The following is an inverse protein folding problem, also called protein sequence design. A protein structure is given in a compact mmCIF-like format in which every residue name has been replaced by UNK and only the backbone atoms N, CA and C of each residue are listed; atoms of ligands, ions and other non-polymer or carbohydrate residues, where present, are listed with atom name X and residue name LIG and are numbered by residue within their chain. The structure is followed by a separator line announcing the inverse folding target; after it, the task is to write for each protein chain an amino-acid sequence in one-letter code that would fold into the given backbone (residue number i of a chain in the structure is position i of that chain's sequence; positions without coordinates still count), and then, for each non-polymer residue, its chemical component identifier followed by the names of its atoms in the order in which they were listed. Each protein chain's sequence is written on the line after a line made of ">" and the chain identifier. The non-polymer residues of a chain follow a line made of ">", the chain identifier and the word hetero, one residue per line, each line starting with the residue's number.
data_IF_053288141418
#
_entry.id   IF_053288141418
#
_cell.length_a   1.000
_cell.length_b   1.000
_cell.length_c   1.000
_cell.angle_alpha   90.00
_cell.angle_beta   90.00
_cell.angle_gamma   90.00
#
_symmetry.space_group_name_H-M   'P 1'
#
loop_
_entity.id
_entity.type
_entity.pdbx_description
1 polymer ?
#
# COMPACT_ATOMS: atom_id res chain seq x y z
N UNK A 1 -6.04 16.08 34.95
CA UNK A 1 -5.66 14.69 34.01
C UNK A 1 -5.64 15.88 32.90
N UNK A 2 -5.33 17.22 32.51
CA UNK A 2 -4.92 18.06 31.68
C UNK A 2 -4.06 17.77 30.63
N UNK A 3 -3.23 16.63 30.53
CA UNK A 3 -2.16 16.24 29.75
C UNK A 3 -2.49 15.14 28.51
N UNK A 4 -3.62 15.39 28.13
CA UNK A 4 -3.82 14.74 26.85
C UNK A 4 -4.66 15.62 25.89
N UNK A 5 -4.51 17.12 26.15
CA UNK A 5 -4.66 17.69 24.39
C UNK A 5 -3.89 17.55 23.18
N UNK A 6 -4.89 16.46 22.76
CA UNK A 6 -3.88 16.05 21.27
C UNK A 6 -3.67 17.84 20.77
N UNK A 7 -2.33 17.84 20.04
CA UNK A 7 -2.53 18.70 19.72
C UNK A 7 -2.91 19.23 18.48
N UNK A 8 -4.00 18.52 17.96
CA UNK A 8 -4.88 18.55 16.95
C UNK A 8 -6.48 19.35 17.53
N UNK A 9 -6.33 19.27 19.24
CA UNK A 9 -7.84 20.09 19.68
C UNK A 9 -7.36 21.27 20.47
N UNK A 10 -5.80 21.55 19.81
CA UNK A 10 -5.86 22.78 20.89
C UNK A 10 -5.99 24.22 19.44
N UNK A 11 -5.82 25.02 20.13
CA UNK A 11 -6.01 26.55 18.88
C UNK A 11 -4.92 26.41 17.80
N UNK A 12 -3.46 26.04 19.03
CA UNK A 12 -2.47 26.14 18.88
C UNK A 12 -2.02 25.33 17.53
N UNK A 13 -2.30 23.98 17.76
CA UNK A 13 -1.81 22.70 17.04
C UNK A 13 -3.07 22.79 15.59
N UNK A 14 -4.31 23.50 15.61
CA UNK A 14 -5.41 23.63 14.76
C UNK A 14 -4.31 24.36 13.37
N UNK A 15 -3.67 26.24 14.56
CA UNK A 15 -3.02 26.79 13.59
C UNK A 15 -1.82 26.05 12.89
N UNK A 16 -1.06 25.11 13.61
CA UNK A 16 -0.46 24.66 12.92
C UNK A 16 0.01 23.70 12.06
N UNK A 17 -1.29 22.33 12.10
CA UNK A 17 -2.01 21.90 11.46
C UNK A 17 -1.98 22.17 9.79
N UNK A 18 -3.06 24.05 9.70
CA UNK A 18 -3.48 24.52 8.81
C UNK A 18 -2.55 24.96 7.83
N UNK A 19 -1.18 25.78 8.79
CA UNK A 19 0.23 25.93 8.28
C UNK A 19 1.37 24.55 7.60
N UNK A 20 1.20 23.75 8.02
CA UNK A 20 1.45 22.67 7.30
C UNK A 20 0.68 22.42 5.89
N UNK A 21 -0.57 21.96 5.93
CA UNK A 21 -1.04 22.05 4.82
C UNK A 21 -0.78 22.93 3.90
N UNK A 22 -0.70 24.13 4.21
CA UNK A 22 -0.26 24.93 3.30
C UNK A 22 0.88 25.27 2.27
N UNK A 23 2.05 24.93 3.64
CA UNK A 23 3.19 24.57 2.90
C UNK A 23 3.74 23.59 2.47
N UNK A 24 3.54 22.89 2.79
CA UNK A 24 3.51 21.09 2.09
C UNK A 24 3.34 21.20 0.41
N UNK A 25 4.41 20.87 -0.04
CA UNK A 25 3.91 20.66 -1.45
C UNK A 25 4.15 19.51 -2.35
N UNK A 26 3.90 19.44 -3.61
CA UNK A 26 3.87 18.31 -4.35
C UNK A 26 4.84 18.73 -5.01
N UNK A 27 6.05 17.90 -5.35
CA UNK A 27 7.35 17.95 -6.46
C UNK A 27 7.09 16.63 -7.23
N UNK A 28 6.77 16.26 -8.54
CA UNK A 28 6.61 15.37 -9.46
C UNK A 28 8.68 15.21 -9.96
N UNK A 29 8.87 14.49 -9.42
CA UNK A 29 10.30 13.98 -9.87
C UNK A 29 10.87 12.94 -11.12
N UNK A 30 10.59 13.12 -12.15
CA UNK A 30 10.76 12.39 -13.28
C UNK A 30 11.66 10.94 -12.94
N UNK A 31 11.24 9.52 -12.68
CA UNK A 31 11.94 8.65 -12.69
C UNK A 31 12.48 8.13 -14.33
N UNK A 32 13.66 7.18 -14.58
CA UNK A 32 14.19 6.70 -15.68
C UNK A 32 12.70 5.72 -16.51
N UNK A 33 12.99 5.85 -17.73
CA UNK A 33 11.92 5.32 -18.36
C UNK A 33 12.31 3.75 -18.63
N UNK A 34 13.57 3.20 -17.85
CA UNK A 34 14.21 1.68 -18.09
C UNK A 34 13.49 0.96 -16.79
N UNK A 35 13.61 1.96 -15.64
CA UNK A 35 13.17 1.54 -13.83
C UNK A 35 11.58 0.82 -14.19
N UNK A 36 10.93 0.83 -15.13
CA UNK A 36 9.46 0.02 -15.24
C UNK A 36 9.69 -1.15 -15.78
N UNK A 37 10.54 -1.94 -15.91
CA UNK A 37 10.25 -3.74 -16.32
C UNK A 37 10.61 -4.64 -15.20
N UNK A 38 11.20 -4.37 -14.36
CA UNK A 38 12.09 -5.29 -13.52
C UNK A 38 11.02 -5.90 -12.67
N UNK A 39 10.06 -5.73 -12.67
CA UNK A 39 9.45 -6.80 -11.68
C UNK A 39 8.01 -7.66 -12.04
N UNK A 40 7.59 -8.16 -12.83
CA UNK A 40 6.65 -8.75 -13.41
C UNK A 40 6.27 -9.95 -13.06
N UNK A 41 6.29 -10.18 -11.85
CA UNK A 41 5.69 -11.79 -11.32
C UNK A 41 5.48 -11.46 -10.07
N UNK A 42 5.70 -10.52 -9.01
CA UNK A 42 5.19 -10.45 -7.51
C UNK A 42 3.41 -10.17 -8.02
N UNK A 43 3.08 -9.89 -8.87
CA UNK A 43 1.69 -9.49 -9.25
C UNK A 43 0.39 -11.03 -9.13
N UNK A 44 1.87 -12.17 -9.39
CA UNK A 44 0.41 -13.02 -9.19
C UNK A 44 0.58 -13.27 -7.47
N UNK A 45 1.26 -13.51 -6.70
CA UNK A 45 1.28 -13.14 -4.84
C UNK A 45 0.86 -12.00 -4.77
N UNK A 46 0.38 -10.48 -5.00
CA UNK A 46 -0.43 -9.93 -4.67
C UNK A 46 -2.17 -10.28 -4.89
N UNK A 47 -2.78 -10.80 -6.20
CA UNK A 47 -3.62 -11.70 -6.08
C UNK A 47 -4.30 -12.82 -5.12
N UNK A 48 -3.10 -13.73 -5.01
CA UNK A 48 -3.62 -14.78 -4.15
C UNK A 48 -3.60 -14.25 -2.73
N UNK A 49 -2.31 -13.40 -2.38
CA UNK A 49 -2.67 -12.60 -0.92
C UNK A 49 -3.64 -12.37 -0.64
N UNK A 50 -4.21 -13.35 0.86
CA UNK A 50 -5.67 -13.31 0.98
C UNK A 50 -5.43 -11.40 2.02
N UNK A 51 -4.88 -10.88 2.03
CA UNK A 51 -4.65 -9.45 2.61
C UNK A 51 -5.92 -8.31 2.64
N UNK A 52 -6.40 -8.23 0.96
CA UNK A 52 -7.02 -6.87 0.12
C UNK A 52 -8.25 -7.31 0.59
N UNK A 53 -9.82 -7.02 1.39
CA UNK A 53 -10.96 -7.23 1.22
C UNK A 53 -10.89 -6.61 0.68
N UNK A 54 -10.64 -5.04 -0.35
CA UNK A 54 -11.53 -4.17 -1.29
C UNK A 54 -11.11 -4.76 -2.58
N UNK A 55 -9.81 -6.05 -2.64
CA UNK A 55 -9.88 -6.80 -3.67
C UNK A 55 -11.25 -7.65 -4.37
N UNK A 56 -11.47 -8.41 -3.38
CA UNK A 56 -13.35 -8.80 -3.42
C UNK A 56 -14.25 -8.21 -3.87
N UNK A 57 -14.69 -7.21 -3.62
CA UNK A 57 -15.39 -6.15 -4.34
C UNK A 57 -14.99 -5.47 -5.63
N UNK A 58 -13.67 -5.95 -6.34
CA UNK A 58 -13.10 -5.86 -7.39
C UNK A 58 -13.68 -7.05 -8.22
N UNK A 59 -13.49 -8.03 -8.03
CA UNK A 59 -13.66 -9.66 -8.14
C UNK A 59 -14.80 -9.58 -8.88
N UNK A 60 -15.79 -9.07 -8.23
CA UNK A 60 -17.62 -9.19 -8.52
C UNK A 60 -17.68 -8.78 -9.85
N UNK A 61 -17.42 -7.69 -10.00
CA UNK A 61 -17.73 -6.80 -11.28
C UNK A 61 -17.02 -7.21 -12.69
N UNK A 62 -15.63 -8.04 -12.13
CA UNK A 62 -14.96 -8.66 -13.43
C UNK A 62 -15.80 -10.44 -13.59
N UNK A 63 -16.14 -10.83 -12.84
CA UNK A 63 -16.98 -12.05 -13.09
C UNK A 63 -18.27 -11.79 -13.55
N UNK A 64 -18.48 -10.45 -13.35
CA UNK A 64 -20.13 -10.26 -13.89
C UNK A 64 -19.89 -10.21 -15.32
N UNK A 65 -18.53 -9.21 -15.92
CA UNK A 65 -18.38 -8.45 -16.75
C UNK A 65 -18.04 -10.15 -18.30
N UNK A 66 -17.31 -10.94 -17.30
CA UNK A 66 -16.55 -12.27 -17.56
C UNK A 66 -17.77 -13.23 -18.47
N UNK A 67 -18.87 -13.54 -17.22
CA UNK A 67 -19.87 -14.07 -17.49
C UNK A 67 -20.50 -13.32 -18.80
N UNK A 68 -21.29 -12.22 -18.77
CA UNK A 68 -21.40 -11.77 -19.23
C UNK A 68 -21.28 -11.95 -20.99
N UNK A 69 -19.49 -11.59 -21.31
CA UNK A 69 -19.18 -12.15 -22.52
C UNK A 69 -19.22 -13.37 -22.93
N UNK A 70 -19.10 -14.12 -21.71
CA UNK A 70 -19.59 -15.75 -21.85
C UNK A 70 -21.14 -15.76 -22.46
N UNK A 71 -22.27 -15.31 -22.26
CA UNK A 71 -23.35 -15.53 -22.19
C UNK A 71 -23.63 -15.10 -23.87
N UNK A 72 -22.83 -13.60 -23.76
CA UNK A 72 -23.12 -12.73 -25.12
C UNK A 72 -22.66 -13.96 -26.40
N UNK A 73 -21.45 -14.48 -26.25
CA UNK A 73 -20.86 -15.49 -27.39
C UNK A 73 -21.87 -16.69 -27.30
N UNK A 74 -22.39 -17.39 -26.04
CA UNK A 74 -23.03 -18.52 -26.79
C UNK A 74 -24.34 -18.31 -27.60
N UNK A 75 -25.14 -16.93 -27.17
CA UNK A 75 -26.32 -16.61 -27.83
C UNK A 75 -25.55 -16.22 -29.37
N UNK A 76 -24.98 -15.38 -29.79
CA UNK A 76 -24.28 -15.26 -31.00
C UNK A 76 -24.01 -16.05 -31.95
N UNK A 77 -22.88 -16.98 -31.59
CA UNK A 77 -22.08 -17.56 -31.96
C UNK A 77 -23.27 -19.05 -32.67
N UNK A 78 -23.23 -19.04 -33.95
CA UNK A 78 -24.16 -19.79 -34.61
C UNK A 78 -23.25 -21.72 -34.86
N UNK A 79 -22.84 -21.92 -34.07
CA UNK A 79 -22.37 -23.14 -34.34
C UNK A 79 -23.07 -24.75 -33.76
N UNK A 80 -22.17 -25.72 -33.78
CA UNK A 80 -22.73 -26.66 -32.95
C UNK A 80 -22.16 -26.35 -31.01
N UNK A 81 -23.91 -27.07 -30.15
CA UNK A 81 -23.04 -26.92 -29.12
C UNK A 81 -22.34 -26.44 -28.27
N UNK A 82 -21.41 -27.66 -28.21
CA UNK A 82 -19.81 -28.07 -28.05
C UNK A 82 -18.99 -26.96 -28.00
N UNK A 83 -18.92 -26.59 -29.14
CA UNK A 83 -18.31 -25.81 -30.00
C UNK A 83 -18.58 -23.89 -28.67
N UNK A 84 -20.15 -23.94 -28.82
CA UNK A 84 -20.00 -22.46 -28.84
C UNK A 84 -20.05 -22.67 -27.45
N UNK A 85 -19.97 -23.61 -26.15
CA UNK A 85 -19.35 -23.29 -25.00
C UNK A 85 -18.08 -23.66 -25.26
N UNK A 86 -16.94 -24.07 -25.87
CA UNK A 86 -15.63 -23.90 -25.97
C UNK A 86 -15.11 -22.45 -26.16
N UNK A 87 -15.87 -22.23 -26.93
CA UNK A 87 -15.51 -20.58 -27.90
C UNK A 87 -15.79 -19.27 -26.69
N UNK A 88 -17.24 -19.68 -25.91
CA UNK A 88 -17.49 -18.67 -24.79
C UNK A 88 -16.72 -18.60 -23.34
N UNK A 89 -16.50 -20.71 -23.24
CA UNK A 89 -15.36 -20.72 -22.10
C UNK A 89 -13.67 -19.95 -22.54
N UNK A 90 -13.16 -19.94 -23.78
CA UNK A 90 -12.03 -19.49 -23.71
C UNK A 90 -12.31 -17.25 -24.30
N UNK A 91 -13.74 -17.23 -24.62
CA UNK A 91 -13.93 -15.71 -24.57
C UNK A 91 -14.16 -15.30 -22.76
N UNK A 92 -14.67 -15.65 -22.08
CA UNK A 92 -14.84 -15.41 -20.95
C UNK A 92 -13.76 -15.35 -19.93
N UNK A 93 -12.75 -16.56 -20.28
CA UNK A 93 -11.26 -16.69 -19.65
C UNK A 93 -10.25 -15.50 -20.02
N UNK A 94 -10.43 -15.05 -21.29
CA UNK A 94 -9.33 -14.21 -21.96
C UNK A 94 -10.03 -12.86 -21.41
N UNK A 95 -11.25 -12.44 -21.39
CA UNK A 95 -12.04 -11.28 -20.78
C UNK A 95 -11.40 -10.94 -19.14
N UNK A 96 -11.43 -11.96 -18.00
CA UNK A 96 -11.07 -12.35 -16.97
C UNK A 96 -9.69 -11.94 -16.98
N UNK A 97 -9.01 -12.09 -17.71
CA UNK A 97 -7.40 -12.76 -17.82
C UNK A 97 -6.97 -11.05 -18.25
N UNK A 98 -7.57 -10.44 -18.70
CA UNK A 98 -7.16 -9.13 -19.77
C UNK A 98 -7.83 -8.09 -18.54
N UNK A 99 -9.02 -8.36 -17.48
CA UNK A 99 -9.57 -7.25 -16.71
C UNK A 99 -8.30 -7.18 -15.82
N UNK A 100 -7.90 -8.21 -14.98
CA UNK A 100 -7.51 -8.95 -14.24
C UNK A 100 -6.01 -8.29 -14.20
N UNK A 101 -5.27 -8.13 -15.55
CA UNK A 101 -4.33 -7.64 -16.00
C UNK A 101 -3.72 -6.30 -16.48
N UNK A 102 -5.24 -6.09 -16.70
CA UNK A 102 -5.04 -4.26 -16.72
C UNK A 102 -5.18 -3.45 -15.74
N UNK A 103 -5.95 -3.90 -14.41
CA UNK A 103 -6.14 -3.59 -13.18
C UNK A 103 -4.55 -3.47 -12.57
N UNK A 104 -3.86 -4.76 -12.55
CA UNK A 104 -2.60 -4.89 -12.08
C UNK A 104 -1.41 -3.83 -13.09
N UNK A 105 -1.84 -4.18 -13.94
CA UNK A 105 -1.00 -3.19 -15.05
C UNK A 105 -1.58 -1.52 -14.24
N UNK A 106 -2.55 -1.28 -14.10
CA UNK A 106 -2.80 0.20 -13.27
C UNK A 106 -2.39 1.05 -12.33
N UNK A 107 -2.35 -0.78 -11.49
CA UNK A 107 -2.05 -0.72 -10.15
C UNK A 107 -0.49 -0.30 -9.96
N UNK A 108 0.31 -0.84 -11.15
CA UNK A 108 1.64 -1.05 -11.11
C UNK A 108 2.57 0.19 -11.97
N UNK A 109 1.70 0.62 -12.89
CA UNK A 109 1.62 1.87 -13.37
C UNK A 109 1.20 3.36 -12.24
N UNK A 110 0.59 3.30 -11.12
CA UNK A 110 0.33 3.79 -9.84
C UNK A 110 1.37 4.17 -9.42
N UNK A 111 2.20 2.78 -9.01
CA UNK A 111 3.13 2.53 -8.39
C UNK A 111 4.68 2.80 -8.76
N UNK A 112 4.44 2.99 -10.06
CA UNK A 112 5.88 3.30 -11.74
C UNK A 112 5.69 4.07 -12.42
N UNK A 113 4.56 4.66 -12.13
CA UNK A 113 4.92 5.79 -13.20
C UNK A 113 5.80 7.00 -13.38
N UNK A 114 5.97 7.77 -14.22
CA UNK A 114 7.78 7.77 -14.39
C UNK A 114 7.83 9.23 -13.70
N UNK A 115 6.77 9.85 -12.67
CA UNK A 115 6.76 10.73 -11.85
C UNK A 115 6.50 10.31 -10.07
N UNK A 116 7.52 10.33 -9.63
CA UNK A 116 7.56 10.30 -8.17
C UNK A 116 6.96 11.10 -7.59
N UNK A 117 6.24 11.16 -6.81
CA UNK A 117 5.49 12.32 -5.96
C UNK A 117 6.30 12.54 -4.41
N UNK A 118 7.36 13.60 -4.48
CA UNK A 118 7.77 13.60 -3.38
C UNK A 118 7.31 15.19 -2.28
N UNK A 119 6.74 14.72 -1.23
CA UNK A 119 6.50 16.07 -0.27
C UNK A 119 7.69 17.05 -0.14
N UNK A 120 7.73 18.23 -0.22
CA UNK A 120 8.77 19.15 0.14
C UNK A 120 8.40 20.10 1.07
N UNK A 121 8.97 19.92 2.24
CA UNK A 121 8.39 20.69 3.51
C UNK A 121 9.42 21.58 3.57
N UNK A 122 9.18 22.85 3.69
CA UNK A 122 10.18 24.45 3.52
C UNK A 122 11.34 24.31 4.41
N UNK A 123 12.43 24.27 3.99
CA UNK A 123 13.75 23.91 5.33
C UNK A 123 13.68 24.42 6.80
N UNK A 124 13.18 26.15 6.91
CA UNK A 124 12.17 26.65 8.43
C UNK A 124 11.03 26.09 8.56
N UNK A 125 10.73 24.49 8.21
CA UNK A 125 9.30 24.89 8.47
C UNK A 125 9.36 24.60 10.23
N UNK A 126 8.78 24.58 11.15
CA UNK A 126 8.84 23.97 12.70
C UNK A 126 8.21 22.87 12.69
N UNK A 127 7.94 21.92 11.61
CA UNK A 127 7.35 20.72 11.46
C UNK A 127 7.72 19.97 10.51
N UNK A 128 7.99 18.58 10.81
CA UNK A 128 8.50 17.56 9.84
C UNK A 128 7.15 16.39 9.02
N UNK A 129 7.69 15.72 8.08
CA UNK A 129 6.53 15.23 7.54
C UNK A 129 6.78 13.69 8.20
N UNK A 130 5.92 13.18 8.71
CA UNK A 130 5.68 11.70 9.33
C UNK A 130 4.69 11.11 8.55
N UNK A 131 4.85 9.43 8.57
CA UNK A 131 4.12 8.58 8.30
C UNK A 131 4.43 7.78 9.97
N UNK A 132 2.44 7.26 10.67
CA UNK A 132 2.49 6.57 11.66
C UNK A 132 2.10 5.28 11.35
N UNK A 133 1.93 4.79 9.65
CA UNK A 133 1.63 3.44 9.67
C UNK A 133 1.64 3.06 8.55
N UNK A 134 2.57 2.15 8.49
CA UNK A 134 3.20 1.68 7.00
C UNK A 134 3.62 -0.14 7.41
N UNK A 135 3.19 -0.93 6.65
CA UNK A 135 3.13 -2.11 6.50
C UNK A 135 4.22 -2.97 5.49
N UNK A 136 5.07 -3.91 5.71
CA UNK A 136 6.21 -4.48 4.79
C UNK A 136 5.65 -6.17 4.78
N UNK A 137 6.89 -6.61 4.36
CA UNK A 137 6.66 -8.08 3.95
C UNK A 137 6.77 -8.85 4.96
N UNK A 138 7.28 -8.17 6.45
CA UNK A 138 6.80 -8.93 7.57
C UNK A 138 5.63 -9.06 8.15
N UNK A 139 4.49 -8.52 7.48
CA UNK A 139 3.07 -8.97 7.95
C UNK A 139 2.65 -9.21 5.90
N UNK A 140 1.06 -8.18 5.74
CA UNK A 140 1.13 -7.86 4.70
C UNK A 140 0.76 -6.98 3.28
N UNK A 141 2.46 -6.47 3.85
CA UNK A 141 2.63 -5.26 3.30
C UNK A 141 3.71 -5.37 1.93
N UNK A 142 4.41 -5.02 0.92
CA UNK A 142 4.46 -5.12 -0.25
C UNK A 142 5.95 -4.87 -0.73
N UNK A 143 6.68 -3.55 0.40
CA UNK A 143 7.95 -3.45 0.67
C UNK A 143 8.78 -4.59 1.62
N UNK A 144 10.04 -4.62 0.83
CA UNK A 144 10.59 -5.07 2.71
C UNK A 144 10.78 -4.09 3.54
N UNK A 145 11.45 -3.99 4.51
CA UNK A 145 11.29 -3.28 6.04
C UNK A 145 12.26 -1.86 5.26
N UNK A 146 13.50 -2.47 4.64
CA UNK A 146 14.51 -1.36 4.02
C UNK A 146 13.85 -0.82 2.75
N UNK A 147 13.08 -1.41 1.62
CA UNK A 147 12.80 -0.69 0.13
C UNK A 147 11.14 0.00 1.13
N UNK A 148 10.76 -0.42 2.45
CA UNK A 148 10.04 0.62 2.65
C UNK A 148 10.64 2.22 3.80
N UNK A 149 11.59 2.00 3.97
CA UNK A 149 12.06 3.15 4.21
C UNK A 149 12.94 3.94 3.65
N UNK A 150 13.16 3.42 2.29
CA UNK A 150 14.01 3.99 0.89
C UNK A 150 12.79 4.39 0.22
N UNK A 151 11.54 3.81 0.28
CA UNK A 151 10.59 5.02 0.06
C UNK A 151 10.19 6.10 0.57
N UNK A 152 9.90 5.98 1.88
CA UNK A 152 9.71 7.09 2.90
C UNK A 152 10.64 8.84 2.80
N UNK A 153 11.66 8.07 2.64
CA UNK A 153 12.85 9.17 2.26
C UNK A 153 12.63 9.43 1.03
N UNK A 154 12.73 9.00 -0.16
CA UNK A 154 12.49 9.15 -1.80
C UNK A 154 11.24 9.90 -1.56
N UNK A 155 10.14 9.69 -0.55
CA UNK A 155 8.70 10.73 -0.95
C UNK A 155 9.01 11.65 -0.08
N UNK A 156 9.83 12.21 0.88
CA UNK A 156 10.27 13.48 1.62
C UNK A 156 10.16 13.17 3.23
N UNK A 157 9.75 12.08 3.86
CA UNK A 157 9.81 11.89 5.28
C UNK A 157 10.69 11.66 5.73
N UNK A 158 10.71 12.19 6.54
CA UNK A 158 11.34 12.13 8.05
C UNK A 158 11.60 11.72 8.81
N UNK A 159 9.93 10.74 9.03
CA UNK A 159 9.76 9.50 10.19
C UNK A 159 9.31 9.05 9.57
N UNK A 160 9.18 7.56 10.03
CA UNK A 160 8.57 6.56 9.13
C UNK A 160 8.25 5.47 10.48
N UNK A 161 6.92 5.06 10.52
CA UNK A 161 6.57 3.80 11.72
C UNK A 161 6.83 2.87 10.48
N UNK A 162 6.93 1.56 11.42
CA UNK A 162 6.59 0.51 10.69
C UNK A 162 6.12 -0.27 11.69
N UNK A 163 4.95 -1.00 11.48
CA UNK A 163 3.55 -0.87 12.07
C UNK A 163 3.34 -2.14 11.64
N UNK A 164 4.08 -3.80 11.23
CA UNK A 164 3.44 -4.57 10.90
C UNK A 164 2.56 -5.64 11.60
N UNK A 165 1.43 -6.09 11.11
CA UNK A 165 0.74 -6.89 11.90
C UNK A 165 0.61 -7.53 13.05
N UNK A 166 0.42 -7.07 14.17
CA UNK A 166 0.96 -8.03 15.26
C UNK A 166 2.26 -8.88 15.67
N UNK A 167 3.05 -7.58 14.72
CA UNK A 167 4.72 -8.23 15.15
C UNK A 167 5.34 -6.62 15.19
N UNK A 168 6.42 -6.64 15.99
CA UNK A 168 7.64 -5.68 15.77
C UNK A 168 8.65 -5.61 14.74
N UNK A 169 8.63 -7.22 14.17
CA UNK A 169 9.75 -7.54 13.40
C UNK A 169 10.89 -6.51 12.86
N UNK A 170 9.15 -6.06 11.76
CA UNK A 170 9.60 -5.49 10.75
C UNK A 170 10.54 -3.97 10.86
N UNK A 171 10.08 -3.43 12.28
CA UNK A 171 10.35 -2.27 12.07
C UNK A 171 11.83 -2.06 13.14
N UNK A 172 11.85 -3.41 13.87
CA UNK A 172 12.86 -3.28 13.73
C UNK A 172 14.46 -3.84 12.65
N UNK A 173 14.33 -4.24 11.43
CA UNK A 173 15.05 -4.67 10.00
C UNK A 173 14.92 -3.25 9.97
N UNK A 174 14.31 -2.69 9.75
CA UNK A 174 14.25 -0.92 9.18
C UNK A 174 15.08 -0.17 10.01
N UNK A 175 15.06 -0.39 11.75
CA UNK A 175 16.14 0.45 12.11
C UNK A 175 17.30 0.05 12.29
N UNK A 176 17.58 -0.91 12.53
CA UNK A 176 18.87 -1.74 12.13
C UNK A 176 19.43 -1.44 10.86
N UNK A 177 18.76 -1.27 9.70
CA UNK A 177 19.43 -0.67 7.90
C UNK A 177 19.11 0.66 8.00
N UNK A 178 18.42 1.47 8.66
CA UNK A 178 18.64 3.19 9.36
C UNK A 178 20.14 3.33 9.62
N UNK A 179 20.65 2.51 10.97
CA UNK A 179 21.21 3.04 11.67
C UNK A 179 22.58 2.65 10.82
N UNK A 180 22.62 1.09 10.42
CA UNK A 180 24.22 0.95 9.45
C UNK A 180 24.47 1.80 8.39
N UNK A 181 23.13 2.30 7.70
CA UNK A 181 23.17 2.57 6.58
C UNK A 181 23.54 4.53 6.58
N UNK A 182 23.07 4.83 8.15
CA UNK A 182 23.43 6.57 8.36
C UNK A 182 22.14 7.28 7.71
N UNK A 183 20.98 7.00 7.40
CA UNK A 183 19.91 7.50 6.59
C UNK A 183 19.66 8.63 7.25
N UNK A 184 19.42 9.55 6.83
CA UNK A 184 18.60 10.94 7.68
C UNK A 184 16.85 10.46 7.78
N UNK A 185 16.70 9.31 8.14
CA UNK A 185 15.46 9.40 8.75
C UNK A 185 14.88 8.49 9.80
N UNK A 186 14.06 8.98 10.80
CA UNK A 186 13.78 8.39 11.65
C UNK A 186 13.03 7.27 11.78
N UNK A 187 13.16 5.85 12.05
CA UNK A 187 12.19 4.74 11.82
C UNK A 187 11.57 4.62 13.47
N UNK A 188 10.20 4.67 13.74
CA UNK A 188 9.87 4.15 14.92
C UNK A 188 9.26 3.08 14.73
N UNK A 189 9.68 2.40 15.37
CA UNK A 189 9.55 0.82 15.84
C UNK A 189 7.74 0.54 16.17
N UNK A 190 7.18 -0.08 15.89
CA UNK A 190 5.65 -0.46 16.40
C UNK A 190 4.84 -1.89 15.53
N UNK A 191 3.89 -1.81 16.22
CA UNK A 191 2.99 -2.64 15.71
C UNK A 191 1.02 -2.35 15.48
N UNK A 192 1.04 -2.86 14.26
CA UNK A 192 -0.52 -2.63 14.18
C UNK A 192 -1.50 -4.02 15.15
N UNK A 193 -1.83 -3.84 16.38
CA UNK A 193 -2.34 -5.14 16.64
C UNK A 193 -3.88 -5.07 16.27
N UNK A 194 -3.67 -6.74 15.59
CA UNK A 194 -5.49 -6.78 14.91
C UNK A 194 -5.76 -7.94 15.98
N UNK A 195 -6.69 -7.30 16.96
CA UNK A 195 -7.31 -8.27 17.76
C UNK A 195 -8.95 -8.12 16.99
N UNK A 196 -10.02 -7.89 17.99
CA UNK A 196 -11.56 -7.43 17.73
C UNK A 196 -11.23 -6.07 17.22
N UNK A 197 -10.53 -5.41 17.07
CA UNK A 197 -10.41 -3.83 16.66
C UNK A 197 -8.42 -4.11 16.08
N UNK A 198 -8.39 -2.85 15.21
CA UNK A 198 -7.07 -2.72 15.07
C UNK A 198 -6.45 -1.13 15.96
N UNK A 199 -5.16 -1.28 16.52
CA UNK A 199 -4.37 -0.32 17.22
C UNK A 199 -3.74 -0.38 16.73
N UNK A 200 -3.02 1.08 16.14
CA UNK A 200 -1.18 1.65 16.00
C UNK A 200 -1.02 1.98 17.29
N UNK A 201 0.25 0.74 17.43
CA UNK A 201 1.09 0.96 18.56
C UNK A 201 2.63 1.48 18.41
N UNK A 202 2.83 2.32 19.33
CA UNK A 202 4.25 3.06 18.55
C UNK A 202 5.39 3.25 19.69
N UNK A 203 6.50 3.07 18.74
CA UNK A 203 7.66 2.73 20.19
C UNK A 203 7.64 1.77 21.02
N UNK A 204 7.15 0.67 20.57
CA UNK A 204 6.84 -0.94 21.53
C UNK A 204 8.10 -1.40 21.14
N UNK A 205 8.68 -2.49 22.11
CA UNK A 205 9.78 -3.23 21.85
C UNK A 205 9.75 -4.86 21.98
N UNK A 206 8.53 -5.65 21.95
CA UNK A 206 7.70 -6.54 21.94
C UNK A 206 6.46 -6.98 21.22
N UNK A 207 6.22 -7.84 20.50
CA UNK A 207 5.22 -8.19 19.84
C UNK A 207 4.19 -8.16 20.72
N UNK A 208 3.02 -7.61 20.79
CA UNK A 208 1.59 -7.46 21.39
C UNK A 208 0.76 -8.51 21.06
N UNK A 209 0.48 -9.71 22.02
CA UNK A 209 -0.49 -10.86 21.16
C UNK A 209 -1.93 -10.15 21.50
N UNK A 210 -2.73 -10.55 20.14
CA UNK A 210 -3.88 -10.67 21.00
C UNK A 210 -4.62 -11.28 21.69
N UNK A 211 -4.17 -12.42 21.81
CA UNK A 211 -4.48 -13.99 22.81
C UNK A 211 -4.19 -13.43 24.33
N UNK A 212 -3.28 -12.00 24.73
CA UNK A 212 -3.21 -11.61 25.71
C UNK A 212 -4.28 -11.09 26.58
N UNK A 213 -5.14 -10.43 25.45
CA UNK A 213 -6.35 -9.85 25.82
C UNK A 213 -7.66 -10.68 25.50
N UNK A 214 -8.05 -11.76 25.57
CA UNK A 214 -9.03 -12.43 25.09
C UNK A 214 -9.50 -13.15 26.04
#
# INVERSE_FOLDING_TARGET
>A
MDLLAWFATTSEGEKLGRLATQMVKVEWTPVPIWFAPFEPFRWLIAMISSGYPHAKWLAIPYSLLTLLVGLTVVWRVRTVWWHRLTIAAIAALNTLLTVAGGFVAVNWFNAVVPFGARWIVPENASFVLANFHTHTTQSNGFLTPEQAVLWHLRRGYKVAAITDSNTVKGGEIARQFVERTKLPVTVLVGEEFRGKTHLVLLNIRSDISPRDFD
#
